data_IF_187396090661
#
_entry.id   IF_187396090661
#
_cell.length_a   1.000
_cell.length_b   1.000
_cell.length_c   1.000
_cell.angle_alpha   90.00
_cell.angle_beta   90.00
_cell.angle_gamma   90.00
#
_symmetry.space_group_name_H-M   'P 1'
#
loop_
_entity.id
_entity.type
_entity.pdbx_description
1 polymer ?
#
# COMPACT_ATOMS: atom_id res chain seq x y z
N UNK A 1 11.61 2.77 -7.91
CA UNK A 1 13.12 2.87 -8.90
C UNK A 1 12.98 1.56 -9.96
N UNK A 2 13.23 1.81 -10.76
CA UNK A 2 13.57 1.65 -12.09
C UNK A 2 15.14 0.29 -11.92
N UNK A 3 14.87 -0.41 -11.62
CA UNK A 3 15.90 -1.81 -11.61
C UNK A 3 15.45 -2.56 -12.68
N UNK A 4 16.60 -2.24 -13.89
CA UNK A 4 16.67 -2.95 -15.73
C UNK A 4 17.20 -4.50 -15.16
N UNK A 5 16.51 -5.81 -15.93
CA UNK A 5 17.03 -6.73 -16.37
C UNK A 5 15.92 -7.62 -17.12
N UNK A 6 16.38 -7.38 -18.61
CA UNK A 6 16.34 -8.05 -19.51
C UNK A 6 14.75 -7.82 -19.98
N UNK A 7 14.62 -7.23 -21.09
CA UNK A 7 13.56 -7.02 -21.75
C UNK A 7 11.77 -7.17 -21.50
N UNK A 8 12.10 -7.44 -20.09
CA UNK A 8 10.23 -7.26 -19.48
C UNK A 8 10.52 -6.35 -18.58
N UNK A 9 9.11 -4.97 -19.27
CA UNK A 9 8.99 -4.02 -18.68
C UNK A 9 7.89 -3.91 -17.24
N UNK A 10 8.05 -4.61 -16.54
CA UNK A 10 7.38 -4.97 -15.19
C UNK A 10 6.75 -3.63 -14.45
N UNK A 11 5.93 -3.69 -14.99
CA UNK A 11 5.10 -2.43 -14.16
C UNK A 11 4.53 -2.67 -12.75
N UNK A 12 4.65 -2.81 -11.96
CA UNK A 12 4.01 -2.99 -10.38
C UNK A 12 3.29 -1.51 -10.28
N UNK A 13 1.88 -1.59 -10.98
CA UNK A 13 0.81 -1.21 -10.30
C UNK A 13 0.95 -0.94 -8.75
N UNK A 14 1.92 0.01 -8.54
CA UNK A 14 1.37 0.11 -6.25
C UNK A 14 0.53 1.21 -6.24
N UNK A 15 -0.70 0.72 -6.28
CA UNK A 15 -1.75 1.74 -5.49
C UNK A 15 -0.87 2.41 -4.02
N UNK A 16 -0.83 3.70 -3.68
CA UNK A 16 -0.50 4.15 -3.00
C UNK A 16 -1.59 4.71 -2.05
N UNK A 17 -2.06 4.43 -0.82
CA UNK A 17 -2.83 5.17 -0.12
C UNK A 17 -2.48 5.88 1.19
N UNK A 18 -3.13 6.97 1.50
CA UNK A 18 -2.76 7.63 3.55
C UNK A 18 -4.04 6.80 3.91
N UNK A 19 -3.94 6.20 5.48
CA UNK A 19 -4.59 5.87 6.16
C UNK A 19 -4.46 6.53 7.19
N UNK A 20 -5.85 7.26 7.72
CA UNK A 20 -5.93 8.19 9.01
C UNK A 20 -5.57 6.82 10.20
N UNK A 21 -4.92 7.35 12.04
CA UNK A 21 -4.58 6.22 12.31
C UNK A 21 -5.76 6.49 13.48
N UNK A 22 -7.04 7.14 13.12
CA UNK A 22 -7.67 7.08 14.28
C UNK A 22 -8.51 6.66 13.79
N UNK A 23 -8.73 5.96 12.48
CA UNK A 23 -9.94 4.95 11.74
C UNK A 23 -9.19 3.85 11.90
N UNK A 24 -8.26 3.59 11.62
CA UNK A 24 -6.77 2.31 11.62
C UNK A 24 -5.51 2.59 12.52
N UNK A 25 -5.89 2.19 13.37
CA UNK A 25 -4.85 2.30 14.86
C UNK A 25 -3.23 1.84 14.34
N UNK A 26 -3.40 0.39 13.62
CA UNK A 26 -2.72 -0.64 13.56
C UNK A 26 -2.66 -1.59 12.25
N UNK A 27 -2.42 -1.26 11.31
CA UNK A 27 -2.51 -1.76 9.59
C UNK A 27 -1.40 -2.60 9.93
N UNK A 28 -1.26 -3.75 9.12
CA UNK A 28 -0.43 -4.89 8.71
C UNK A 28 -0.43 -5.37 7.26
N UNK A 29 0.81 -5.66 6.89
CA UNK A 29 0.95 -6.53 5.67
C UNK A 29 0.07 -7.60 5.31
N UNK A 30 -0.95 -8.03 4.22
CA UNK A 30 -1.70 -8.43 4.04
C UNK A 30 -3.00 -8.14 4.49
N UNK A 31 -3.25 -6.79 5.45
CA UNK A 31 -4.64 -6.74 5.09
C UNK A 31 -5.77 -6.37 4.10
N UNK A 32 -6.88 -6.49 4.12
CA UNK A 32 -7.44 -6.45 2.35
C UNK A 32 -8.45 -4.73 2.95
N UNK A 33 -8.04 -4.30 1.66
CA UNK A 33 -8.82 -2.70 1.38
C UNK A 33 -9.50 -2.73 0.51
N UNK A 34 -10.95 -2.50 0.74
CA UNK A 34 -11.88 -2.54 -0.17
C UNK A 34 -12.02 -0.92 -0.87
N UNK A 35 -11.84 -0.78 -2.18
CA UNK A 35 -11.94 0.39 -2.99
C UNK A 35 -12.89 0.18 -3.88
N UNK A 36 -14.17 1.19 -3.93
CA UNK A 36 -15.22 1.55 -5.37
C UNK A 36 -15.82 -0.04 -5.66
N UNK A 37 -15.65 -1.38 -4.87
CA UNK A 37 -15.91 -2.60 -4.65
C UNK A 37 -14.60 -3.57 -5.15
N UNK A 38 -13.84 -3.10 -5.63
CA UNK A 38 -12.22 -4.09 -5.78
C UNK A 38 -11.79 -3.85 -5.07
N UNK A 39 -11.47 -5.18 -4.24
CA UNK A 39 -10.42 -6.05 -3.06
C UNK A 39 -8.73 -5.80 -3.40
N UNK A 40 -8.02 -5.33 -2.49
CA UNK A 40 -6.79 -4.86 -2.51
C UNK A 40 -6.18 -5.07 -1.11
N UNK A 41 -4.46 -5.78 -1.14
CA UNK A 41 -4.05 -5.67 0.12
C UNK A 41 -2.51 -5.36 0.61
N UNK A 42 -2.33 -5.10 1.56
CA UNK A 42 -1.36 -4.56 1.96
C UNK A 42 -0.41 -4.90 1.86
N UNK A 43 0.45 -4.68 1.30
CA UNK A 43 2.15 -5.13 0.77
C UNK A 43 3.06 -4.68 1.61
N UNK A 44 4.24 -4.95 2.06
CA UNK A 44 4.84 -4.27 2.92
C UNK A 44 4.77 -3.53 4.42
N UNK A 45 5.48 -3.26 5.06
CA UNK A 45 4.95 -2.84 6.22
C UNK A 45 4.57 -1.16 6.17
N UNK A 46 3.60 -1.07 6.47
CA UNK A 46 3.06 0.31 6.72
C UNK A 46 3.91 1.31 7.37
N UNK A 47 3.96 2.69 6.43
CA UNK A 47 4.92 3.94 7.47
C UNK A 47 3.98 4.84 7.56
N UNK A 48 4.69 5.38 9.00
CA UNK A 48 3.56 6.15 9.80
C UNK A 48 4.28 7.72 9.40
N UNK A 49 4.10 8.60 8.69
CA UNK A 49 4.29 9.79 8.43
C UNK A 49 4.47 10.46 10.13
N UNK A 50 5.90 11.96 9.96
CA UNK A 50 6.10 12.42 10.96
C UNK A 50 5.58 12.78 11.93
N UNK A 51 4.11 13.52 11.49
CA UNK A 51 3.23 13.74 13.23
C UNK A 51 2.45 12.89 13.42
N UNK A 52 2.44 11.40 13.17
CA UNK A 52 2.14 10.07 13.30
C UNK A 52 0.14 10.02 13.13
N UNK A 53 -0.28 10.72 12.26
CA UNK A 53 -1.52 10.70 12.35
C UNK A 53 -2.12 10.22 10.96
N UNK A 54 -1.41 9.43 10.02
CA UNK A 54 -1.43 8.55 8.91
C UNK A 54 -0.81 7.52 8.81
N UNK A 55 -1.08 6.87 8.13
CA UNK A 55 -0.39 5.69 7.48
C UNK A 55 -0.40 5.40 6.15
N UNK A 56 1.21 5.93 5.56
CA UNK A 56 1.29 5.63 4.04
C UNK A 56 1.14 3.83 3.74
N UNK A 57 0.46 3.26 3.36
CA UNK A 57 0.59 1.96 2.60
C UNK A 57 0.50 2.09 1.01
N UNK A 58 1.49 0.99 0.71
CA UNK A 58 1.17 0.78 -0.62
C UNK A 58 -0.05 -1.00 -0.93
N UNK A 59 -0.66 -0.98 -1.78
CA UNK A 59 -0.77 -1.98 -2.05
C UNK A 59 -1.49 -2.75 -3.39
N UNK A 60 -1.92 -3.94 -3.12
CA UNK A 60 -1.29 -4.71 -4.70
C UNK A 60 -3.14 -5.63 -5.11
N UNK A 61 -3.50 -5.50 -5.91
CA UNK A 61 -4.84 -6.20 -6.07
C UNK A 61 -4.79 -8.08 -5.81
N UNK A 62 -5.87 -8.00 -4.64
CA UNK A 62 -5.83 -9.06 -3.85
C UNK A 62 -5.75 -10.31 -4.65
#
# INVERSE_FOLDING_TARGET
AVTDFGDARLWSETTRIDLRVAEVPNPRPGDRIEIDGDAFLVQGEPVRDRERLVWTVDLRPA
#
